data_IF_192414278751
#
_entry.id   IF_192414278751
#
_cell.length_a   1.000
_cell.length_b   1.000
_cell.length_c   1.000
_cell.angle_alpha   90.00
_cell.angle_beta   90.00
_cell.angle_gamma   90.00
#
_symmetry.space_group_name_H-M   'P 1'
#
loop_
_entity.id
_entity.type
_entity.pdbx_description
1 polymer ?
#
# COMPACT_ATOMS: atom_id res chain seq x y z
N UNK A 1 13.19 -17.48 -31.45
CA UNK A 1 11.59 -17.74 -31.47
C UNK A 1 11.56 -16.70 -29.95
N UNK A 2 10.81 -15.74 -30.07
CA UNK A 2 10.35 -15.18 -28.92
C UNK A 2 9.03 -15.64 -29.00
N UNK A 3 8.88 -16.03 -27.95
CA UNK A 3 7.17 -16.36 -27.69
C UNK A 3 6.74 -15.31 -26.97
N UNK A 4 5.89 -14.62 -28.04
CA UNK A 4 5.42 -13.39 -27.19
C UNK A 4 4.02 -14.01 -26.32
N UNK A 5 4.24 -14.35 -25.47
CA UNK A 5 3.59 -14.42 -23.98
C UNK A 5 2.52 -12.76 -23.88
N UNK A 6 1.37 -12.90 -24.08
CA UNK A 6 0.40 -11.87 -23.88
C UNK A 6 0.54 -11.68 -22.19
N UNK A 7 0.50 -10.85 -22.00
CA UNK A 7 0.04 -10.96 -20.71
C UNK A 7 -1.47 -11.14 -20.59
N UNK A 8 -1.97 -11.41 -19.17
CA UNK A 8 -3.17 -11.49 -18.35
C UNK A 8 -4.14 -10.00 -19.12
N UNK A 9 -3.17 -9.06 -18.53
CA UNK A 9 -3.72 -7.37 -18.76
C UNK A 9 -3.33 -6.95 -20.31
N UNK A 10 -2.92 -7.80 -21.49
CA UNK A 10 -2.65 -7.41 -22.72
C UNK A 10 -4.20 -7.52 -23.51
N UNK A 11 -5.55 -7.93 -23.00
CA UNK A 11 -6.77 -7.90 -23.44
C UNK A 11 -6.91 -6.63 -23.88
N UNK A 12 -6.90 -6.68 -25.44
CA UNK A 12 -7.79 -5.33 -25.96
C UNK A 12 -8.90 -5.47 -26.07
N UNK A 13 -9.93 -4.36 -25.10
CA UNK A 13 -11.19 -4.11 -24.89
C UNK A 13 -11.71 -3.09 -25.92
N UNK A 14 -12.53 -3.73 -26.93
CA UNK A 14 -12.86 -2.85 -27.90
C UNK A 14 -14.24 -1.74 -27.40
N UNK A 15 -14.47 -0.81 -26.96
CA UNK A 15 -15.20 0.11 -26.23
C UNK A 15 -15.99 0.82 -27.92
N UNK A 16 -15.84 0.30 -28.33
CA UNK A 16 -16.55 1.10 -29.49
C UNK A 16 -18.36 0.36 -29.41
N UNK A 17 -18.34 -1.16 -29.11
CA UNK A 17 -19.36 -2.06 -29.09
C UNK A 17 -20.25 -1.66 -28.30
N UNK A 18 -19.74 -1.68 -26.79
CA UNK A 18 -20.60 -1.69 -25.70
C UNK A 18 -21.73 -0.89 -25.26
N UNK A 19 -22.59 -1.01 -25.24
CA UNK A 19 -24.22 -0.77 -24.94
C UNK A 19 -24.00 -0.77 -23.19
N UNK A 20 -23.74 0.72 -22.58
CA UNK A 20 -23.45 1.02 -21.48
C UNK A 20 -24.96 1.24 -20.65
N UNK A 21 -25.04 0.09 -19.81
CA UNK A 21 -25.82 -0.22 -18.43
C UNK A 21 -24.73 0.42 -17.56
N UNK A 22 -25.14 1.21 -16.51
CA UNK A 22 -24.35 1.65 -15.35
C UNK A 22 -23.31 1.10 -14.65
N UNK A 23 -23.43 -0.52 -14.49
CA UNK A 23 -22.65 -0.90 -13.57
C UNK A 23 -21.37 -2.05 -14.79
N UNK A 24 -21.84 -1.60 -16.02
CA UNK A 24 -20.72 -2.18 -17.17
C UNK A 24 -19.65 -0.85 -17.68
N UNK A 25 -19.95 0.36 -17.21
CA UNK A 25 -19.00 1.29 -16.90
C UNK A 25 -17.82 1.28 -15.96
N UNK A 26 -18.30 0.99 -14.85
CA UNK A 26 -17.62 1.23 -13.56
C UNK A 26 -16.47 -0.23 -14.01
N UNK A 27 -17.16 -1.32 -14.47
CA UNK A 27 -16.06 -2.42 -15.10
C UNK A 27 -15.23 -2.45 -16.08
N UNK A 28 -15.24 -1.11 -16.77
CA UNK A 28 -14.62 -0.78 -18.18
C UNK A 28 -13.50 0.02 -17.60
N UNK A 29 -13.61 0.96 -16.10
CA UNK A 29 -12.70 1.69 -16.02
C UNK A 29 -11.65 0.82 -14.81
N UNK A 30 -12.14 0.04 -14.29
CA UNK A 30 -11.94 -1.03 -13.70
C UNK A 30 -11.02 -1.63 -14.50
N UNK A 31 -10.86 -2.14 -15.72
CA UNK A 31 -10.44 -3.22 -16.23
C UNK A 31 -8.97 -1.97 -16.87
N UNK A 32 -9.53 -0.32 -17.41
CA UNK A 32 -8.40 -0.16 -18.09
C UNK A 32 -7.83 0.45 -16.79
N UNK A 33 -7.78 0.62 -15.48
CA UNK A 33 -7.15 0.90 -14.55
C UNK A 33 -6.16 -0.53 -14.21
N UNK A 34 -6.81 -1.15 -14.52
CA UNK A 34 -5.15 -2.66 -14.46
C UNK A 34 -4.76 -2.85 -15.49
N UNK A 35 -5.12 -2.39 -16.87
CA UNK A 35 -3.75 -2.42 -17.56
C UNK A 35 -2.91 -1.32 -17.61
N UNK A 36 -3.45 -0.48 -17.09
CA UNK A 36 -2.62 0.44 -16.63
C UNK A 36 -1.79 0.83 -15.34
N UNK A 37 -1.94 -0.69 -14.79
CA UNK A 37 -1.30 -0.97 -14.22
C UNK A 37 -1.70 0.24 -12.74
N UNK A 38 -2.98 0.38 -12.28
CA UNK A 38 -3.29 1.08 -10.91
C UNK A 38 -4.27 0.35 -10.46
N UNK A 39 -4.15 0.26 -8.97
CA UNK A 39 -4.76 -0.59 -7.71
C UNK A 39 -5.43 0.66 -7.25
N UNK A 40 -6.41 0.13 -6.40
CA UNK A 40 -7.09 1.36 -4.95
C UNK A 40 -7.36 0.36 -4.09
N UNK A 41 -6.93 0.72 -2.86
CA UNK A 41 -7.01 -0.10 -1.88
C UNK A 41 -7.83 1.42 -0.89
N UNK A 42 -8.97 1.34 -1.19
CA UNK A 42 -9.49 2.77 -0.89
C UNK A 42 -11.17 2.11 0.06
N UNK A 43 -10.58 1.23 1.38
CA UNK A 43 -11.34 0.52 2.03
C UNK A 43 -10.63 0.40 3.39
N UNK A 44 -11.68 0.16 4.46
CA UNK A 44 -10.63 -0.36 5.41
C UNK A 44 -9.58 -2.31 5.33
N UNK A 45 -8.78 -2.27 5.97
CA UNK A 45 -7.60 -3.31 6.02
C UNK A 45 -8.30 -4.69 6.27
N UNK A 46 -8.55 -5.26 5.56
CA UNK A 46 -9.03 -6.90 5.85
C UNK A 46 -8.67 -7.76 4.96
N UNK A 47 -8.78 -8.86 4.96
CA UNK A 47 -8.31 -10.08 4.20
C UNK A 47 -8.90 -10.04 2.67
N UNK A 48 -9.64 -9.60 2.58
CA UNK A 48 -10.37 -9.44 1.16
C UNK A 48 -10.49 -8.16 0.53
N UNK A 49 -9.69 -7.32 0.87
CA UNK A 49 -9.48 -5.77 0.09
C UNK A 49 -8.01 -6.17 0.40
N UNK A 50 -7.12 -7.05 0.45
CA UNK A 50 -5.98 -7.09 0.25
C UNK A 50 -5.62 -8.47 -0.57
N UNK A 51 -6.47 -9.32 -0.47
CA UNK A 51 -6.51 -10.57 -1.19
C UNK A 51 -6.49 -10.05 -3.10
N UNK A 52 -7.01 -8.88 -3.59
CA UNK A 52 -7.33 -8.25 -4.72
C UNK A 52 -6.24 -7.59 -5.24
N UNK A 53 -5.35 -6.97 -4.28
CA UNK A 53 -4.08 -5.99 -4.30
C UNK A 53 -3.17 -6.65 -4.61
N UNK A 54 -2.65 -7.89 -3.90
CA UNK A 54 -1.97 -9.03 -3.60
C UNK A 54 -1.88 -9.80 -5.28
N UNK A 55 -3.09 -10.33 -5.29
CA UNK A 55 -3.27 -11.60 -6.65
C UNK A 55 -2.80 -10.05 -7.86
N UNK A 56 -2.72 -8.88 -8.00
CA UNK A 56 -2.69 -8.27 -9.05
C UNK A 56 -1.18 -7.63 -9.06
N UNK A 57 -0.41 -7.68 -8.18
CA UNK A 57 0.82 -7.22 -7.76
C UNK A 57 1.61 -8.71 -8.06
N UNK A 58 1.32 -10.27 -7.44
CA UNK A 58 1.96 -11.23 -7.94
C UNK A 58 1.79 -11.74 -9.91
N UNK A 59 0.25 -11.55 -10.37
CA UNK A 59 0.50 -11.10 -11.86
C UNK A 59 1.37 -9.98 -12.33
N UNK A 60 1.54 -9.09 -12.14
CA UNK A 60 2.49 -7.78 -13.05
C UNK A 60 3.98 -8.11 -12.44
N UNK A 61 3.95 -8.98 -11.47
CA UNK A 61 5.87 -9.48 -11.30
C UNK A 61 5.78 -10.73 -12.22
N UNK A 62 4.19 -11.30 -12.50
CA UNK A 62 4.70 -12.73 -13.12
C UNK A 62 4.44 -12.68 -14.75
N UNK A 63 3.94 -11.23 -15.56
CA UNK A 63 4.04 -10.49 -16.68
C UNK A 63 5.08 -9.92 -16.85
N UNK A 64 5.97 -9.30 -16.12
CA UNK A 64 6.97 -9.07 -15.97
C UNK A 64 8.66 -9.90 -16.20
N UNK A 65 8.26 -11.22 -16.25
CA UNK A 65 9.39 -12.22 -15.47
C UNK A 65 10.11 -12.10 -16.91
N UNK A 66 11.16 -11.81 -16.82
CA UNK A 66 12.43 -12.03 -17.80
C UNK A 66 12.83 -10.14 -18.06
N UNK A 67 12.22 -9.29 -17.72
CA UNK A 67 12.19 -7.95 -17.88
C UNK A 67 13.07 -7.74 -16.55
N UNK A 68 14.45 -6.82 -16.88
CA UNK A 68 15.38 -6.19 -15.06
C UNK A 68 14.06 -5.39 -14.78
N UNK A 69 14.19 -5.13 -13.57
CA UNK A 69 13.26 -4.73 -12.42
C UNK A 69 13.64 -2.62 -12.67
N UNK A 70 14.44 -2.33 -13.67
CA UNK A 70 14.95 -0.91 -13.71
C UNK A 70 14.40 -0.79 -14.77
N UNK A 71 13.58 -1.90 -15.22
CA UNK A 71 12.97 -1.70 -17.03
C UNK A 71 11.73 -1.85 -16.96
N UNK A 72 11.53 -1.95 -15.48
CA UNK A 72 9.31 -2.77 -15.77
C UNK A 72 8.86 -1.20 -15.28
N UNK A 73 7.96 -1.15 -16.08
CA UNK A 73 6.87 -0.29 -15.37
C UNK A 73 6.27 -0.58 -14.18
N UNK A 74 6.57 0.86 -13.35
CA UNK A 74 5.65 0.51 -11.82
C UNK A 74 4.05 0.50 -11.79
N UNK A 75 4.03 -0.06 -10.36
CA UNK A 75 2.40 -0.65 -10.16
C UNK A 75 2.60 0.68 -9.13
N UNK A 76 1.00 1.19 -9.40
CA UNK A 76 0.42 2.25 -8.69
C UNK A 76 -0.53 2.10 -8.17
N UNK A 77 -0.02 2.20 -6.74
CA UNK A 77 -1.19 1.16 -5.40
C UNK A 77 -1.61 2.94 -4.56
N UNK A 78 -2.79 3.10 -4.99
CA UNK A 78 -3.64 4.49 -4.43
C UNK A 78 -3.99 3.73 -2.95
N UNK A 79 -3.78 4.40 -1.93
CA UNK A 79 -3.96 4.11 -0.67
C UNK A 79 -4.85 4.90 0.28
N UNK A 80 -5.81 4.72 0.44
CA UNK A 80 -6.79 5.85 1.41
C UNK A 80 -7.78 4.80 2.13
N UNK A 81 -7.30 4.83 3.65
CA UNK A 81 -7.74 3.85 4.13
C UNK A 81 -7.19 4.19 6.15
N UNK A 82 -8.56 3.89 6.36
CA UNK A 82 -8.19 4.58 8.15
C UNK A 82 -7.49 2.91 8.89
N UNK A 83 -7.05 2.40 8.09
CA UNK A 83 -6.28 1.24 8.65
C UNK A 83 -7.44 -0.19 8.57
N UNK A 84 -6.89 -0.75 9.82
CA UNK A 84 -7.92 -2.43 10.04
C UNK A 84 -6.58 -3.35 10.45
N UNK A 85 -6.91 -4.70 9.99
CA UNK A 85 -6.28 -5.96 10.24
C UNK A 85 -4.65 -6.14 10.00
N UNK A 86 -4.06 -6.60 11.11
CA UNK A 86 -2.45 -6.22 11.01
C UNK A 86 -2.09 -7.09 10.10
N UNK A 87 -2.47 -8.51 10.27
CA UNK A 87 -2.12 -9.39 9.49
C UNK A 87 -2.31 -9.61 8.11
N UNK A 88 -3.14 -9.34 7.75
CA UNK A 88 -3.75 -8.43 6.30
C UNK A 88 -2.81 -7.31 5.81
N UNK A 89 -2.72 -6.58 6.90
CA UNK A 89 -1.45 -5.19 6.19
C UNK A 89 -0.19 -6.23 5.80
N UNK A 90 0.14 -7.04 6.64
CA UNK A 90 1.63 -7.38 6.54
C UNK A 90 1.74 -8.14 5.56
N UNK A 91 0.46 -8.95 4.66
CA UNK A 91 0.87 -9.73 3.81
C UNK A 91 0.77 -8.87 2.69
N UNK A 92 0.22 -7.52 2.71
CA UNK A 92 0.55 -6.71 1.53
C UNK A 92 2.04 -5.91 1.71
N UNK A 93 2.33 -5.56 2.58
CA UNK A 93 3.47 -4.89 2.97
C UNK A 93 4.26 -5.86 2.28
N UNK A 94 4.50 -7.06 2.81
CA UNK A 94 5.70 -8.21 2.35
C UNK A 94 5.67 -8.46 0.61
N UNK A 95 4.47 -8.10 0.29
CA UNK A 95 3.70 -8.79 -1.44
C UNK A 95 4.55 -7.83 -1.72
N UNK A 96 4.61 -5.74 -1.40
CA UNK A 96 4.95 -5.18 -2.12
C UNK A 96 6.53 -4.85 -2.01
N UNK A 97 7.22 -5.29 -1.20
CA UNK A 97 8.48 -5.42 -0.61
C UNK A 97 9.07 -6.68 -1.77
N UNK A 98 8.63 -7.34 -1.52
CA UNK A 98 9.37 -8.49 -2.65
C UNK A 98 8.94 -8.59 -3.37
N UNK A 99 8.44 -7.23 -4.12
CA UNK A 99 8.11 -7.28 -5.82
C UNK A 99 8.98 -6.58 -6.34
N UNK A 100 9.57 -7.65 -7.34
CA UNK A 100 10.47 -6.85 -8.76
C UNK A 100 10.45 -5.68 -9.47
N UNK A 101 8.72 -5.73 -9.51
CA UNK A 101 8.21 -4.79 -10.57
C UNK A 101 8.00 -3.84 -9.63
N UNK A 102 8.62 -2.46 -9.52
CA UNK A 102 8.14 -1.37 -8.81
C UNK A 102 7.02 -1.06 -8.39
N UNK A 103 6.63 -1.23 -6.88
CA UNK A 103 5.35 -0.64 -6.22
C UNK A 103 5.59 0.82 -5.77
N UNK A 104 5.06 2.17 -5.95
CA UNK A 104 4.56 3.39 -5.96
C UNK A 104 3.40 3.51 -4.84
N UNK A 105 3.58 3.84 -3.87
CA UNK A 105 2.20 4.03 -2.85
C UNK A 105 1.95 5.76 -3.35
N UNK A 106 0.43 5.58 -3.33
CA UNK A 106 -0.20 7.45 -3.33
C UNK A 106 -0.79 7.68 -2.30
N UNK A 107 -0.90 8.42 -1.95
CA UNK A 107 -1.64 9.01 -0.61
C UNK A 107 -2.53 10.59 -1.13
N UNK A 108 -3.77 9.55 -1.61
CA UNK A 108 -4.75 11.27 -2.45
C UNK A 108 -5.48 11.36 -1.12
N UNK A 109 -5.44 11.61 -0.19
CA UNK A 109 -6.30 11.83 1.07
C UNK A 109 -5.99 11.76 2.76
N UNK A 110 -5.81 9.99 2.54
CA UNK A 110 -5.03 9.58 4.23
C UNK A 110 -4.95 8.27 4.25
N UNK A 111 -3.91 8.01 4.97
CA UNK A 111 -3.05 6.61 5.52
C UNK A 111 -2.91 6.97 6.70
N UNK A 112 -4.03 6.27 7.58
CA UNK A 112 -4.22 6.28 9.13
C UNK A 112 -3.65 4.52 9.71
N UNK A 113 -2.91 4.79 10.70
CA UNK A 113 -2.78 3.18 11.27
C UNK A 113 -2.15 2.16 10.09
N UNK A 114 -2.51 0.93 10.06
CA UNK A 114 -2.23 -0.26 8.94
C UNK A 114 -2.28 0.59 7.56
N UNK A 115 -3.19 1.48 6.87
CA UNK A 115 -3.03 2.00 5.72
C UNK A 115 -1.72 2.71 5.88
N UNK A 116 -1.75 3.18 6.80
CA UNK A 116 0.42 4.25 7.14
C UNK A 116 1.01 3.85 6.58
N UNK A 117 0.76 1.93 7.21
CA UNK A 117 2.18 0.78 7.33
C UNK A 117 2.48 0.31 5.98
N UNK A 118 1.35 0.33 5.20
CA UNK A 118 0.88 -0.48 3.83
C UNK A 118 1.72 1.18 2.64
N UNK A 119 1.44 1.94 2.96
CA UNK A 119 1.72 3.26 2.10
C UNK A 119 3.50 3.57 2.78
N UNK A 120 3.84 3.08 3.50
CA UNK A 120 5.09 2.97 3.57
C UNK A 120 6.19 2.11 3.02
N UNK A 121 5.11 1.02 2.37
CA UNK A 121 6.04 -0.45 1.76
C UNK A 121 6.41 0.11 0.35
N UNK A 122 5.75 1.09 -0.28
CA UNK A 122 5.98 1.80 -1.65
C UNK A 122 7.47 1.86 -2.43
N UNK A 123 7.65 1.55 -3.22
CA UNK A 123 9.32 1.49 -3.55
C UNK A 123 9.11 3.21 -3.80
N UNK A 124 8.41 3.59 -4.02
CA UNK A 124 8.92 5.44 -4.24
C UNK A 124 6.93 5.69 -3.48
N UNK A 125 7.38 6.83 -2.80
CA UNK A 125 5.57 7.15 -1.63
C UNK A 125 5.28 8.48 -1.83
N UNK A 126 4.37 8.66 -2.84
CA UNK A 126 3.52 10.12 -3.16
C UNK A 126 2.78 10.36 -1.82
N UNK A 127 2.59 11.83 -2.00
CA UNK A 127 1.13 12.26 -1.33
C UNK A 127 0.58 13.57 -1.97
N UNK A 128 -0.93 13.70 -2.16
CA UNK A 128 -1.06 15.03 -1.95
C UNK A 128 -0.41 16.35 -1.27
N UNK A 129 -0.62 17.09 -1.23
CA UNK A 129 -0.48 18.15 -0.47
C UNK A 129 -1.04 18.48 0.79
N UNK A 130 -2.45 17.94 0.97
CA UNK A 130 -3.18 17.89 2.20
C UNK A 130 -3.41 16.63 2.70
N UNK A 131 -2.89 15.66 1.80
CA UNK A 131 -2.99 14.23 2.67
C UNK A 131 -2.22 14.15 3.93
N UNK A 132 -2.76 13.32 4.77
CA UNK A 132 -2.97 13.02 5.90
C UNK A 132 -2.12 11.51 6.32
N UNK A 133 -1.71 11.95 7.81
CA UNK A 133 -0.99 10.29 7.81
C UNK A 133 -1.70 10.24 9.62
N UNK A 134 -1.59 9.14 9.82
CA UNK A 134 -1.75 8.96 11.52
C UNK A 134 -0.64 7.70 11.98
N UNK A 135 0.10 7.76 12.71
CA UNK A 135 0.98 6.80 13.58
C UNK A 135 0.56 6.51 14.95
N UNK A 136 -0.08 5.55 15.32
CA UNK A 136 -0.29 5.34 16.56
C UNK A 136 -0.69 3.58 17.23
N UNK A 137 -0.09 3.75 18.47
CA UNK A 137 -0.56 1.72 18.97
C UNK A 137 -1.71 1.90 18.37
N UNK A 138 -1.54 0.44 17.69
CA UNK A 138 -2.68 -0.73 17.73
C UNK A 138 -3.70 -1.14 19.03
N UNK A 139 -4.84 -1.14 18.80
CA UNK A 139 -5.76 -1.78 19.57
C UNK A 139 -5.69 -3.41 19.10
N UNK A 140 -5.36 -3.71 21.09
CA UNK A 140 -4.88 -5.58 21.15
C UNK A 140 -6.10 -6.15 21.40
N UNK A 141 -6.71 -6.81 21.20
CA UNK A 141 -8.17 -7.21 21.84
C UNK A 141 -7.82 -8.87 21.61
N UNK A 142 -7.36 -9.41 23.70
CA UNK A 142 -6.91 -11.03 23.98
C UNK A 142 -8.31 -11.72 24.13
N UNK A 143 -8.88 -12.56 24.10
CA UNK A 143 -10.16 -13.21 24.41
C UNK A 143 -9.72 -14.80 24.20
N UNK A 144 -8.81 -15.12 25.36
CA UNK A 144 -8.48 -16.48 26.11
C UNK A 144 -8.46 -16.52 27.46
N UNK A 145 -8.34 -17.94 27.88
CA UNK A 145 -8.03 -18.46 28.99
C UNK A 145 -6.35 -18.72 29.57
N UNK A 146 -6.15 -17.85 30.50
CA UNK A 146 -5.43 -18.22 31.57
C UNK A 146 -3.63 -18.19 30.44
N UNK A 147 -3.64 -19.27 30.75
CA UNK A 147 -1.91 -19.27 29.76
C UNK A 147 -1.84 -18.94 28.56
N UNK A 148 -3.00 -19.08 27.78
CA UNK A 148 -3.07 -18.88 25.84
C UNK A 148 -3.09 -17.72 26.10
N UNK A 149 -4.20 -16.88 26.77
CA UNK A 149 -3.92 -15.51 26.82
C UNK A 149 -2.37 -14.62 26.92
N UNK A 150 -1.76 -15.29 28.14
CA UNK A 150 -0.27 -14.86 28.29
C UNK A 150 0.70 -15.04 26.92
N UNK A 151 0.34 -16.33 26.31
CA UNK A 151 1.54 -16.68 25.02
C UNK A 151 0.47 -15.88 23.88
N UNK A 152 -0.51 -15.15 23.86
CA UNK A 152 -0.99 -14.01 22.87
C UNK A 152 0.06 -12.96 23.19
N UNK A 153 -0.33 -12.42 24.27
CA UNK A 153 -0.05 -10.95 24.42
C UNK A 153 1.80 -11.16 24.22
N UNK A 154 1.96 -12.33 24.99
CA UNK A 154 4.32 -12.27 24.48
C UNK A 154 4.17 -12.23 22.52
N UNK A 155 2.86 -13.12 22.03
CA UNK A 155 3.50 -12.72 20.56
C UNK A 155 2.87 -11.48 19.71
N UNK A 156 2.00 -10.91 20.52
CA UNK A 156 1.33 -9.55 20.32
C UNK A 156 2.68 -8.38 20.43
N UNK A 157 3.09 -8.64 21.67
CA UNK A 157 4.76 -7.73 22.01
C UNK A 157 5.54 -7.89 20.67
N UNK A 158 5.86 -8.82 20.22
CA UNK A 158 7.07 -9.07 19.20
C UNK A 158 6.18 -8.28 18.12
N UNK A 159 5.04 -8.68 17.37
CA UNK A 159 4.36 -8.13 16.63
C UNK A 159 4.43 -6.50 16.47
N UNK A 160 4.21 -6.43 17.61
CA UNK A 160 4.21 -4.07 18.00
C UNK A 160 5.82 -3.77 17.75
N UNK A 161 6.67 -5.00 18.17
CA UNK A 161 8.75 -4.72 17.85
C UNK A 161 8.84 -4.55 16.46
N UNK A 162 8.11 -5.49 15.48
CA UNK A 162 8.13 -5.86 14.24
C UNK A 162 7.41 -4.81 13.44
N UNK A 163 6.80 -3.84 14.07
CA UNK A 163 6.18 -2.84 13.28
C UNK A 163 6.91 -1.48 13.84
N UNK A 164 7.37 -1.45 14.66
CA UNK A 164 8.53 -0.39 15.20
C UNK A 164 9.98 -0.91 14.18
N UNK A 165 10.03 -1.62 14.57
CA UNK A 165 11.47 -2.15 13.28
C UNK A 165 11.15 -1.43 11.95
N UNK A 166 10.06 -1.94 11.16
CA UNK A 166 9.53 -1.48 10.00
C UNK A 166 9.67 0.07 9.91
N UNK A 167 9.05 0.70 10.80
CA UNK A 167 8.58 2.02 10.72
C UNK A 167 10.12 3.08 10.67
N UNK A 168 11.07 2.45 11.56
CA UNK A 168 12.58 2.94 11.63
C UNK A 168 13.17 2.71 10.69
N UNK A 169 12.85 1.47 9.80
CA UNK A 169 13.38 1.39 9.08
C UNK A 169 13.20 2.02 7.27
N UNK A 170 11.97 2.77 7.76
CA UNK A 170 10.92 3.05 6.39
C UNK A 170 11.43 4.86 6.49
N UNK A 171 11.93 5.23 7.29
CA UNK A 171 11.80 6.98 7.77
C UNK A 171 12.96 7.27 8.41
N UNK A 172 12.85 8.20 9.02
CA UNK A 172 14.35 9.62 9.74
C UNK A 172 14.08 9.08 11.14
N UNK A 173 13.31 8.52 11.82
CA UNK A 173 12.48 8.63 13.18
C UNK A 173 14.13 7.79 13.80
N UNK A 174 14.16 8.69 15.23
CA UNK A 174 14.90 7.73 16.28
C UNK A 174 13.95 6.66 16.81
N UNK A 175 14.61 5.77 17.67
CA UNK A 175 14.12 5.20 18.32
C UNK A 175 13.14 5.38 19.64
N UNK A 176 13.56 6.46 20.32
CA UNK A 176 13.37 7.58 21.21
C UNK A 176 12.16 8.35 20.88
N UNK A 177 12.49 9.08 19.78
CA UNK A 177 11.03 9.64 18.93
C UNK A 177 10.19 8.74 18.77
N UNK A 178 10.33 7.46 18.23
CA UNK A 178 9.32 6.75 18.25
C UNK A 178 8.30 6.32 19.60
N UNK A 179 9.14 5.82 20.20
CA UNK A 179 8.45 5.66 21.86
C UNK A 179 7.79 6.79 22.29
N UNK A 180 8.02 7.79 22.54
CA UNK A 180 7.49 9.17 22.76
C UNK A 180 6.02 9.53 22.32
N UNK A 181 6.09 8.61 20.71
CA UNK A 181 4.70 9.21 19.88
C UNK A 181 4.02 7.98 20.07
N UNK A 182 4.59 7.02 20.47
CA UNK A 182 3.52 5.67 20.14
C UNK A 182 2.61 5.73 21.10
N UNK A 183 2.22 6.35 22.18
CA UNK A 183 0.88 6.36 23.14
C UNK A 183 0.35 7.51 22.88
N UNK A 184 0.23 8.05 21.93
CA UNK A 184 -0.36 9.62 21.55
C UNK A 184 -0.51 9.10 19.84
N UNK A 185 -2.28 9.39 19.62
CA UNK A 185 -2.80 10.00 18.00
C UNK A 185 -1.73 10.85 17.19
N UNK A 186 -0.47 10.40 16.87
CA UNK A 186 0.32 11.49 16.35
C UNK A 186 -0.01 11.58 14.68
N UNK A 187 -0.95 12.77 14.25
CA UNK A 187 -1.22 12.84 12.67
C UNK A 187 -0.28 13.94 12.20
N UNK A 188 0.05 13.82 10.90
CA UNK A 188 0.89 14.40 10.40
C UNK A 188 0.07 14.88 8.68
N UNK A 189 0.29 16.19 8.05
CA UNK A 189 0.46 16.42 7.03
C UNK A 189 1.23 15.88 6.11
N UNK A 190 1.24 15.88 4.74
CA UNK A 190 2.17 15.30 3.84
C UNK A 190 3.02 16.24 4.24
N UNK A 191 3.96 17.17 3.97
CA UNK A 191 4.89 18.20 4.71
C UNK A 191 5.58 17.68 5.88
N UNK A 192 5.21 17.49 7.09
CA UNK A 192 5.63 16.56 8.24
C UNK A 192 5.92 15.53 7.86
N UNK A 193 5.19 14.70 7.05
CA UNK A 193 5.45 13.07 6.96
C UNK A 193 6.89 13.23 5.98
N UNK A 194 7.04 13.54 5.01
CA UNK A 194 8.35 13.79 4.41
C UNK A 194 9.57 14.31 5.06
N UNK A 195 9.19 15.46 5.84
CA UNK A 195 10.42 15.81 6.66
C UNK A 195 11.17 14.20 7.74
N UNK A 196 10.03 13.85 7.91
CA UNK A 196 10.41 12.15 8.53
C UNK A 196 10.44 11.59 7.38
N UNK A 197 10.71 11.33 6.55
CA UNK A 197 11.14 10.41 5.50
C UNK A 197 10.03 9.44 5.35
N UNK A 198 8.78 9.56 5.61
CA UNK A 198 7.82 8.89 5.05
C UNK A 198 7.14 9.10 3.72
N UNK A 199 7.27 10.13 3.31
CA UNK A 199 6.80 10.54 1.59
C UNK A 199 8.12 11.19 1.29
N UNK A 200 8.20 10.20 0.14
CA UNK A 200 9.27 10.71 -1.18
C UNK A 200 9.03 12.64 -1.85
N UNK A 201 7.72 12.19 -2.31
CA UNK A 201 7.76 13.25 -3.06
C UNK A 201 6.25 13.74 -2.91
N UNK A 202 5.96 15.14 -2.62
CA UNK A 202 4.67 15.45 -2.61
C UNK A 202 4.07 16.29 -4.12
N UNK A 203 2.85 15.82 -4.63
CA UNK A 203 2.43 16.33 -6.06
C UNK A 203 1.62 17.40 -5.92
N UNK A 204 2.28 18.24 -6.68
CA UNK A 204 2.16 19.73 -7.12
C UNK A 204 2.85 20.43 -6.44
N UNK A 205 4.14 19.98 -5.77
CA UNK A 205 5.23 20.40 -4.89
C UNK A 205 6.31 20.14 -5.27
N UNK A 206 6.52 19.44 -5.22
CA UNK A 206 7.96 18.11 -5.55
C UNK A 206 8.06 17.75 -6.57
N UNK A 207 6.95 17.07 -7.53
CA UNK A 207 6.70 16.71 -8.42
C UNK A 207 5.28 16.52 -9.10
N UNK A 208 5.40 16.39 -10.93
CA UNK A 208 4.09 16.36 -11.23
C UNK A 208 3.06 15.20 -11.19
N UNK A 209 1.73 15.52 -11.26
CA UNK A 209 0.84 14.41 -11.49
C UNK A 209 0.95 13.55 -11.93
N UNK A 210 1.41 13.77 -13.41
CA UNK A 210 1.78 12.77 -14.25
C UNK A 210 2.81 11.87 -13.86
N UNK A 211 3.50 12.00 -13.03
CA UNK A 211 4.05 10.82 -12.57
C UNK A 211 3.74 9.52 -11.94
N UNK A 212 2.54 10.26 -11.29
CA UNK A 212 1.66 9.11 -10.92
C UNK A 212 -0.06 8.60 -11.75
N UNK A 213 -0.08 9.13 -13.12
CA UNK A 213 -1.54 8.88 -13.46
C UNK A 213 -1.02 8.02 -14.52
#
# INVERSE_FOLDING_TARGET
>A
MKTNRRGFHDIDIDFEGIMVEGGLVDELFRLQDLKNRKLFLNVGIDQCAVADVVKHILQYNSDDKGIEPVDREPIFLYVVSEGGDVDSGFELIDTIQCSKTPVYTINLGYQYSMGFLIGLAGHKRYAMKNAKFLMHDGSNFVYNSGAKAQDQMRFNSRVEERIKEYILSRGNLTSDEYDAKLRVEWYMFADEAKERGFVDCIIGVDCDIDEVI
#
